data_IF_113689955184
#
_entry.id   IF_113689955184
#
_cell.length_a   1.000
_cell.length_b   1.000
_cell.length_c   1.000
_cell.angle_alpha   90.00
_cell.angle_beta   90.00
_cell.angle_gamma   90.00
#
_symmetry.space_group_name_H-M   'P 1'
#
loop_
_entity.id
_entity.type
_entity.pdbx_description
1 polymer ?
#
# COMPACT_ATOMS: atom_id res chain seq x y z
N UNK A 1 15.21 -16.94 -10.99
CA UNK A 1 15.28 -17.26 -9.73
C UNK A 1 16.84 -17.97 -9.33
N UNK A 2 17.39 -17.33 -7.80
CA UNK A 2 18.72 -17.74 -7.73
C UNK A 2 18.55 -19.00 -6.77
N UNK A 3 19.56 -20.06 -7.03
CA UNK A 3 19.12 -21.30 -6.19
C UNK A 3 20.95 -21.26 -5.10
N UNK A 4 20.36 -22.14 -4.38
CA UNK A 4 21.88 -23.14 -3.45
C UNK A 4 21.42 -24.25 -3.20
N UNK A 5 22.01 -25.24 -3.09
CA UNK A 5 21.58 -26.65 -2.78
C UNK A 5 19.80 -26.84 -2.53
N UNK A 6 19.34 -26.63 -1.39
CA UNK A 6 17.85 -26.41 -1.31
C UNK A 6 17.12 -25.00 -1.49
N UNK A 7 18.03 -23.48 -1.18
CA UNK A 7 17.32 -22.55 -1.55
C UNK A 7 16.93 -22.35 -2.50
N UNK A 8 15.87 -21.62 -2.18
CA UNK A 8 15.05 -20.89 -3.69
C UNK A 8 15.02 -19.52 -3.39
N UNK A 9 14.96 -18.28 -4.51
CA UNK A 9 15.05 -17.27 -4.17
C UNK A 9 14.11 -16.99 -5.50
N UNK A 10 13.21 -16.10 -5.35
CA UNK A 10 11.95 -15.42 -6.47
C UNK A 10 12.23 -14.33 -6.47
N UNK A 11 12.11 -13.94 -7.09
CA UNK A 11 11.82 -11.75 -7.28
C UNK A 11 10.08 -11.97 -7.49
N UNK A 12 9.37 -11.31 -6.64
CA UNK A 12 8.41 -10.85 -6.38
C UNK A 12 7.50 -9.66 -7.37
N UNK A 13 8.77 -8.66 -7.39
CA UNK A 13 8.48 -7.18 -7.55
C UNK A 13 9.97 -6.88 -7.95
N UNK A 14 10.08 -5.64 -8.59
CA UNK A 14 11.53 -5.12 -8.45
C UNK A 14 10.29 -3.94 -9.75
N UNK A 15 10.94 -2.73 -9.13
CA UNK A 15 10.22 -1.42 -9.50
C UNK A 15 11.32 -0.47 -9.66
N UNK A 16 11.21 0.67 -10.22
CA UNK A 16 12.31 2.05 -10.00
C UNK A 16 11.41 2.84 -9.30
N UNK A 17 12.09 2.94 -8.01
CA UNK A 17 10.43 3.98 -7.57
C UNK A 17 10.43 5.73 -8.34
N UNK A 18 9.99 6.81 -8.84
CA UNK A 18 10.14 7.70 -9.61
C UNK A 18 10.84 8.79 -8.52
N UNK A 19 11.16 8.43 -7.34
CA UNK A 19 12.01 9.32 -6.78
C UNK A 19 12.16 8.60 -5.27
N UNK A 20 13.31 8.73 -4.70
CA UNK A 20 13.47 8.43 -2.95
C UNK A 20 13.88 9.55 -2.12
N UNK A 21 13.65 9.84 -1.16
CA UNK A 21 13.57 10.80 -0.18
C UNK A 21 15.07 10.69 0.05
N UNK A 22 15.94 12.13 -0.05
CA UNK A 22 16.82 12.37 0.52
C UNK A 22 17.43 11.55 1.96
N UNK A 23 18.26 11.08 2.36
CA UNK A 23 18.71 10.99 3.74
C UNK A 23 17.68 10.07 4.60
N UNK A 24 16.66 9.64 3.06
CA UNK A 24 15.87 8.37 3.85
C UNK A 24 16.13 7.64 5.08
N UNK A 25 15.40 6.93 5.37
CA UNK A 25 15.32 5.85 6.47
C UNK A 25 14.59 4.62 6.19
N UNK A 26 14.48 3.29 6.33
CA UNK A 26 13.24 2.48 6.42
C UNK A 26 12.56 2.33 7.31
N UNK A 27 11.49 1.95 7.42
CA UNK A 27 10.77 1.71 8.39
C UNK A 27 10.20 0.20 8.49
N UNK A 28 9.92 -1.07 8.98
CA UNK A 28 9.61 -2.11 8.33
C UNK A 28 8.08 -2.10 9.54
N UNK A 29 6.82 -2.44 9.22
CA UNK A 29 5.49 -2.38 9.90
C UNK A 29 5.05 -3.93 9.54
N UNK A 30 4.18 -4.84 10.71
CA UNK A 30 3.19 -5.57 10.45
C UNK A 30 1.95 -5.21 10.46
N UNK A 31 0.82 -4.83 9.53
CA UNK A 31 0.07 -4.77 9.37
C UNK A 31 -1.27 -5.74 9.54
N UNK A 32 -2.20 -5.46 10.68
CA UNK A 32 -3.42 -6.40 10.92
C UNK A 32 -4.30 -5.97 10.83
N UNK A 33 -5.26 -6.45 9.87
CA UNK A 33 -6.46 -5.93 9.64
C UNK A 33 -7.63 -7.05 10.25
N UNK A 34 -8.67 -6.90 11.21
CA UNK A 34 -9.49 -7.67 11.76
C UNK A 34 -10.07 -8.02 10.64
N UNK A 35 -11.20 -8.75 10.49
CA UNK A 35 -12.19 -9.47 9.82
C UNK A 35 -13.38 -7.86 9.19
N UNK A 36 -13.48 -8.04 8.19
CA UNK A 36 -14.09 -6.99 7.26
C UNK A 36 -13.79 -5.20 7.80
N UNK A 37 -12.42 -5.37 8.12
CA UNK A 37 -11.71 -4.31 8.38
C UNK A 37 -11.48 -3.40 7.15
N UNK A 38 -12.19 -1.92 7.22
CA UNK A 38 -11.85 -1.00 6.09
C UNK A 38 -10.50 -0.44 6.23
N UNK A 39 -9.49 -1.04 6.67
CA UNK A 39 -8.38 -0.20 7.02
C UNK A 39 -7.87 0.98 7.12
N UNK A 40 -6.98 1.76 6.80
CA UNK A 40 -6.38 3.36 6.84
C UNK A 40 -7.62 4.28 5.48
N UNK A 41 -8.19 5.13 6.28
CA UNK A 41 -8.42 6.18 5.43
C UNK A 41 -7.72 7.02 4.45
N UNK A 42 -8.05 7.58 3.34
CA UNK A 42 -7.01 8.10 2.14
C UNK A 42 -5.98 8.94 2.75
N UNK A 43 -4.63 8.49 2.47
CA UNK A 43 -3.44 9.33 3.28
C UNK A 43 -2.69 9.24 1.58
N UNK A 44 -1.52 10.05 2.18
CA UNK A 44 0.28 9.80 1.67
C UNK A 44 1.06 9.20 2.51
N UNK A 45 1.75 8.94 1.64
CA UNK A 45 3.41 8.19 2.29
C UNK A 45 4.45 9.39 2.31
N UNK A 46 5.49 9.60 2.77
CA UNK A 46 6.18 10.28 3.00
C UNK A 46 7.53 9.53 1.58
N UNK A 47 7.36 8.73 1.09
CA UNK A 47 8.31 8.08 0.10
C UNK A 47 7.44 6.79 0.26
N UNK A 48 8.09 5.53 -0.98
CA UNK A 48 7.64 4.69 -1.58
C UNK A 48 7.72 3.37 -0.42
N UNK A 49 6.68 2.90 -0.29
CA UNK A 49 6.20 1.73 0.25
C UNK A 49 6.36 0.53 -0.80
N UNK A 50 7.16 -0.94 -0.35
CA UNK A 50 6.91 -2.27 -0.41
C UNK A 50 6.21 -2.91 0.54
N UNK A 51 5.21 -3.63 -0.11
CA UNK A 51 4.31 -4.68 0.97
C UNK A 51 4.44 -6.13 0.28
N UNK A 52 3.80 -6.83 1.05
CA UNK A 52 3.99 -8.36 0.64
C UNK A 52 2.71 -9.04 2.13
N UNK A 53 2.20 -9.58 1.05
CA UNK A 53 0.38 -10.28 1.93
C UNK A 53 1.02 -11.77 2.61
N UNK A 54 0.85 -11.68 3.44
CA UNK A 54 1.25 -13.09 4.47
C UNK A 54 0.27 -14.02 4.80
N UNK A 55 -0.78 -13.42 5.05
CA UNK A 55 -2.20 -14.62 4.69
C UNK A 55 -3.52 -13.21 4.92
N UNK A 56 -4.28 -13.68 3.85
CA UNK A 56 -5.70 -13.23 3.79
C UNK A 56 -5.50 -12.46 2.66
N UNK A 57 -6.37 -11.18 2.40
CA UNK A 57 -6.10 -10.48 0.81
C UNK A 57 -6.72 -9.29 1.08
N UNK A 58 -6.35 -8.13 0.70
CA UNK A 58 -7.00 -7.24 0.51
C UNK A 58 -7.29 -6.80 -0.71
N UNK A 59 -7.98 -5.48 -0.69
CA UNK A 59 -8.71 -4.49 -1.85
C UNK A 59 -7.67 -3.02 -1.52
N UNK A 60 -6.62 -3.18 -2.57
CA UNK A 60 -5.86 -2.40 -2.55
C UNK A 60 -5.63 -0.63 -3.73
N UNK A 61 -5.96 0.28 -2.99
CA UNK A 61 -5.89 1.25 -4.37
C UNK A 61 -4.95 2.32 -4.27
N UNK A 62 -4.38 2.56 -5.05
CA UNK A 62 -4.14 4.00 -4.92
C UNK A 62 -4.65 4.86 -6.76
N UNK A 63 -4.22 6.38 -5.92
CA UNK A 63 -4.56 7.21 -6.98
C UNK A 63 -4.60 6.95 -8.69
N UNK A 64 -5.23 7.11 -9.23
CA UNK A 64 -5.12 6.55 -10.69
C UNK A 64 -4.91 5.33 -11.38
N UNK A 65 -4.90 4.60 -10.58
CA UNK A 65 -4.65 3.49 -10.81
C UNK A 65 -6.28 2.32 -10.36
N UNK A 66 -7.06 1.25 -11.32
CA UNK A 66 -7.99 0.79 -10.82
C UNK A 66 -7.72 -0.18 -9.86
N UNK A 67 -8.77 -0.35 -8.44
CA UNK A 67 -8.48 -1.07 -7.14
C UNK A 67 -8.47 -2.36 -7.45
N UNK A 68 -7.66 -3.28 -7.15
CA UNK A 68 -7.16 -4.38 -7.27
C UNK A 68 -6.77 -5.18 -6.01
N UNK A 69 -7.19 -6.71 -5.93
CA UNK A 69 -7.16 -7.89 -4.77
C UNK A 69 -5.77 -7.97 -4.92
N UNK A 70 -5.27 -7.89 -3.91
CA UNK A 70 -3.97 -8.64 -3.47
C UNK A 70 -4.26 -9.70 -2.29
N UNK A 71 -3.33 -10.73 -2.80
CA UNK A 71 -4.04 -12.36 -2.13
C UNK A 71 -2.44 -12.47 -1.52
N UNK A 72 -2.08 -13.52 -0.43
CA UNK A 72 -0.87 -14.06 0.87
C UNK A 72 -0.19 -14.58 -0.84
N UNK A 73 0.88 -13.91 -0.55
CA UNK A 73 1.88 -14.62 -1.39
C UNK A 73 2.13 -13.42 -2.20
N UNK A 74 1.54 -12.69 -2.56
CA UNK A 74 1.75 -11.27 -3.70
C UNK A 74 2.35 -10.07 -2.82
N UNK A 75 3.42 -9.33 -3.87
CA UNK A 75 3.92 -8.18 -3.32
C UNK A 75 3.23 -6.78 -4.15
N UNK A 76 3.29 -5.87 -3.58
CA UNK A 76 2.77 -4.64 -4.15
C UNK A 76 3.83 -3.41 -3.89
N UNK A 77 3.65 -2.37 -3.94
CA UNK A 77 4.52 -0.91 -4.10
C UNK A 77 3.19 -0.30 -3.75
N UNK A 78 3.46 1.55 -3.50
CA UNK A 78 3.29 2.79 -3.90
C UNK A 78 4.60 3.65 -3.89
N UNK A 79 4.53 4.34 -4.68
CA UNK A 79 5.27 5.36 -5.03
C UNK A 79 5.64 6.49 -3.41
N UNK A 80 4.47 6.42 -2.84
CA UNK A 80 4.47 7.73 -1.79
C UNK A 80 4.32 9.10 -2.73
N UNK A 81 4.90 9.89 -1.65
CA UNK A 81 4.85 11.38 -2.01
C UNK A 81 3.24 11.85 -2.45
N UNK A 82 3.32 12.56 -3.29
CA UNK A 82 2.11 13.22 -3.31
C UNK A 82 0.82 12.33 -4.31
N UNK A 83 0.81 10.95 -4.44
CA UNK A 83 0.11 9.87 -4.90
C UNK A 83 -0.64 9.53 -3.67
N UNK A 84 -2.05 9.83 -3.77
CA UNK A 84 -2.87 9.14 -2.45
C UNK A 84 -3.07 7.37 -2.49
N UNK A 85 -2.83 6.81 -1.52
CA UNK A 85 -3.49 5.79 -1.08
C UNK A 85 -4.81 5.58 -0.60
N UNK A 86 -6.20 4.97 -1.58
CA UNK A 86 -7.11 5.19 -1.00
C UNK A 86 -7.44 4.10 -0.11
N UNK A 87 -7.10 2.68 -0.66
CA UNK A 87 -8.04 1.80 0.23
C UNK A 87 -7.22 0.59 0.06
N UNK A 88 -6.99 -0.06 1.54
CA UNK A 88 -6.26 -0.99 2.17
C UNK A 88 -7.24 -1.70 2.86
N UNK A 89 -7.97 -2.26 2.05
CA UNK A 89 -9.30 -2.77 3.24
C UNK A 89 -9.01 -4.54 3.59
N UNK A 90 -9.74 -5.17 4.83
CA UNK A 90 -9.32 -6.29 4.90
C UNK A 90 -10.45 -7.33 3.61
N UNK A 91 -10.82 -7.61 2.62
CA UNK A 91 -11.79 -8.55 1.70
C UNK A 91 -12.40 -10.06 2.38
N UNK A 92 -11.79 -10.14 3.38
CA UNK A 92 -12.27 -11.27 4.23
C UNK A 92 -13.03 -10.88 5.28
N UNK A 93 -14.18 -11.44 5.39
CA UNK A 93 -14.92 -11.19 6.09
C UNK A 93 -15.51 -12.13 7.60
N UNK A 94 -14.21 -12.81 7.72
CA UNK A 94 -14.00 -13.95 8.75
C UNK A 94 -12.71 -14.37 9.22
N UNK A 95 -11.98 -13.98 8.90
CA UNK A 95 -10.61 -13.79 9.00
C UNK A 95 -9.74 -12.26 9.18
N UNK A 96 -8.67 -12.58 9.98
CA UNK A 96 -7.62 -11.81 9.75
C UNK A 96 -6.80 -11.96 8.39
N UNK A 97 -6.34 -10.14 8.16
CA UNK A 97 -5.70 -10.53 6.82
C UNK A 97 -4.49 -9.35 7.47
N UNK A 98 -3.02 -10.27 7.33
CA UNK A 98 -1.58 -9.75 7.63
C UNK A 98 -1.05 -9.69 6.16
N UNK A 99 -0.03 -8.16 6.87
CA UNK A 99 1.05 -7.94 5.75
C UNK A 99 2.06 -7.31 6.07
N UNK A 100 3.37 -7.05 5.64
CA UNK A 100 4.32 -6.75 5.84
C UNK A 100 4.16 -5.64 5.06
N UNK A 101 4.64 -4.38 5.59
CA UNK A 101 5.14 -3.05 4.36
C UNK A 101 6.69 -2.24 5.08
N UNK A 102 7.07 -2.01 3.90
CA UNK A 102 8.52 -1.58 4.38
C UNK A 102 8.53 0.21 4.19
N UNK A 103 8.51 0.91 4.44
CA UNK A 103 8.20 2.32 4.15
C UNK A 103 9.78 3.09 3.99
N UNK A 104 9.90 3.75 3.18
CA UNK A 104 11.13 4.44 2.75
C UNK A 104 10.40 5.90 3.07
N UNK A 105 11.55 6.75 4.04
CA UNK A 105 10.57 7.61 4.69
C UNK A 105 11.40 8.88 4.71
N UNK A 106 10.80 9.50 4.58
CA UNK A 106 11.36 11.62 4.54
C UNK A 106 11.96 11.68 5.91
N UNK A 107 13.20 11.79 6.04
CA UNK A 107 13.45 12.82 7.46
C UNK A 107 12.72 13.85 7.77
N UNK A 108 12.44 14.14 8.92
CA UNK A 108 11.69 15.73 9.47
C UNK A 108 10.12 15.57 9.13
N UNK A 109 9.94 14.74 8.56
CA UNK A 109 8.06 14.71 8.50
C UNK A 109 7.30 13.45 8.80
N UNK A 110 6.27 13.88 8.95
CA UNK A 110 5.27 12.32 9.33
C UNK A 110 5.30 11.05 8.09
N UNK A 111 5.83 9.74 8.54
CA UNK A 111 5.36 8.59 7.58
C UNK A 111 4.51 8.56 7.23
N UNK A 112 2.98 8.96 7.50
CA UNK A 112 1.92 8.69 7.03
C UNK A 112 0.97 10.30 7.29
N UNK A 113 0.10 10.63 6.11
CA UNK A 113 -0.57 11.63 6.51
C UNK A 113 -1.84 11.49 5.66
N UNK A 114 -2.72 11.92 6.80
CA UNK A 114 -4.43 11.74 6.68
C UNK A 114 -4.45 12.75 5.58
N UNK A 115 -5.31 12.41 4.63
CA UNK A 115 -6.41 13.61 3.81
C UNK A 115 -7.58 14.54 4.49
N UNK A 116 -7.63 15.63 4.32
CA UNK A 116 -8.76 16.63 5.19
C UNK A 116 -9.92 16.27 3.73
N UNK A 117 -10.97 16.10 4.46
CA UNK A 117 -12.18 16.10 3.40
C UNK A 117 -12.30 16.99 1.92
N UNK A 118 -11.77 18.07 2.19
CA UNK A 118 -11.86 19.19 1.29
C UNK A 118 -10.85 18.84 -0.17
N UNK A 119 -9.24 17.81 0.84
CA UNK A 119 -8.49 17.48 -0.27
C UNK A 119 -8.62 16.43 -1.13
N UNK A 120 -9.21 15.46 -0.43
CA UNK A 120 -10.32 14.42 -1.42
C UNK A 120 -11.28 14.92 -2.12
N UNK A 121 -11.87 15.57 -1.77
CA UNK A 121 -12.83 16.66 -2.99
C UNK A 121 -12.04 16.87 -4.37
N UNK A 122 -11.39 17.68 -3.72
CA UNK A 122 -10.56 18.25 -4.83
C UNK A 122 -9.60 17.07 -5.82
N UNK A 123 -9.34 16.24 -4.88
CA UNK A 123 -8.54 15.38 -6.23
C UNK A 123 -9.30 14.04 -6.28
N UNK A 124 -10.45 14.08 -6.39
CA UNK A 124 -11.58 13.29 -6.59
C UNK A 124 -11.31 13.01 -8.25
N UNK A 125 -10.93 13.87 -9.14
CA UNK A 125 -10.88 13.71 -10.77
C UNK A 125 -9.81 13.05 -11.20
N UNK A 126 -8.71 12.74 -10.09
CA UNK A 126 -7.22 12.07 -10.12
C UNK A 126 -7.31 10.39 -9.69
N UNK A 127 -8.52 10.23 -9.02
CA UNK A 127 -8.89 8.97 -8.93
C UNK A 127 -9.55 8.28 -10.05
N UNK A 128 -9.03 7.21 -10.22
CA UNK A 128 -9.89 5.66 -10.91
C UNK A 128 -11.09 6.02 -11.09
N UNK A 129 -12.21 6.06 -12.19
CA UNK A 129 -13.22 6.01 -12.04
C UNK A 129 -14.36 4.57 -10.65
N UNK A 130 -13.44 3.53 -11.20
CA UNK A 130 -13.93 2.19 -10.69
C UNK A 130 -13.39 2.27 -9.38
N UNK A 131 -12.41 3.31 -8.80
CA UNK A 131 -12.25 3.48 -7.38
C UNK A 131 -13.51 3.99 -6.18
N UNK A 132 -14.26 5.03 -7.36
CA UNK A 132 -15.43 5.82 -6.63
C UNK A 132 -16.20 5.01 -6.57
N UNK A 133 -16.63 3.55 -7.22
CA UNK A 133 -17.14 2.52 -6.98
C UNK A 133 -17.87 1.90 -5.83
N UNK A 134 -16.22 1.57 -4.93
CA UNK A 134 -15.94 1.34 -3.75
C UNK A 134 -15.98 2.36 -2.48
N UNK A 135 -15.80 3.30 -2.85
CA UNK A 135 -16.06 4.36 -2.00
C UNK A 135 -17.93 4.59 -0.94
N UNK A 136 -17.86 3.47 -0.17
CA UNK A 136 -18.71 3.43 0.54
C UNK A 136 -19.59 4.59 1.33
#
# INVERSE_FOLDING_TARGET
MLTSGNTKVRDLLCVTPPWIPEGAHAMTQLVELPPADAGLAPHHHSGPVFGYVLEGRILFEIEGEEPREIVAGQAFWEPGGDVVHYQVANLDSGSWTRFLAVCICAPGVDMITMLEPEEISARDHLRHPSGRQHAG
#
